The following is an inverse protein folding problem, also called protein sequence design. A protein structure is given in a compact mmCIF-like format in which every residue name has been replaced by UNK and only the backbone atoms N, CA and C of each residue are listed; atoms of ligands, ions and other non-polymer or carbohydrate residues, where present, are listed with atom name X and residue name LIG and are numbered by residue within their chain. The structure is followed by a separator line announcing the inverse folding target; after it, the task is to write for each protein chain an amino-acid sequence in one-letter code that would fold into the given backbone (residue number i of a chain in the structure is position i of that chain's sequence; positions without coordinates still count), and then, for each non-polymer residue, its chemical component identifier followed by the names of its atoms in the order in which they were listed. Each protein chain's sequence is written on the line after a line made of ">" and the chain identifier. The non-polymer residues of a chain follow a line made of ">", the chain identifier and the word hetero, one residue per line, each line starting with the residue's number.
data_IF_996276858204
#
_entry.id   IF_996276858204
#
_cell.length_a   1.000
_cell.length_b   1.000
_cell.length_c   1.000
_cell.angle_alpha   90.00
_cell.angle_beta   90.00
_cell.angle_gamma   90.00
#
_symmetry.space_group_name_H-M   'P 1'
#
loop_
_entity.id
_entity.type
_entity.pdbx_description
1 polymer ?
#
# COMPACT_ATOMS: atom_id res chain seq x y z
N UNK A 1 18.19 9.24 2.52
CA UNK A 1 16.81 9.92 2.05
C UNK A 1 15.91 8.91 2.16
N UNK A 2 15.45 8.86 3.53
CA UNK A 2 13.91 8.61 3.85
C UNK A 2 12.62 9.01 2.76
N UNK A 3 13.03 8.08 1.88
CA UNK A 3 11.81 8.78 0.59
C UNK A 3 10.73 9.04 0.89
N UNK A 4 9.89 10.11 1.07
CA UNK A 4 9.39 10.63 1.62
C UNK A 4 8.06 10.25 -0.01
N UNK A 5 6.64 9.31 0.76
CA UNK A 5 5.72 8.75 -0.13
C UNK A 5 5.04 9.89 -0.60
N UNK A 6 4.49 10.09 -1.66
CA UNK A 6 3.48 11.47 -2.02
C UNK A 6 2.30 11.42 -1.72
N UNK A 7 2.11 11.94 -0.33
CA UNK A 7 0.94 11.78 0.71
C UNK A 7 0.90 13.32 0.82
N UNK A 8 -0.21 13.60 1.63
CA UNK A 8 -0.27 14.64 2.45
C UNK A 8 -0.41 13.72 3.66
N UNK A 9 0.21 14.68 5.19
CA UNK A 9 -0.10 14.08 6.24
C UNK A 9 -1.47 13.53 7.00
N UNK A 10 -2.88 14.44 6.47
CA UNK A 10 -4.08 13.63 6.61
C UNK A 10 -4.47 12.68 5.98
N UNK A 11 -3.83 12.03 4.63
CA UNK A 11 -4.07 11.27 3.86
C UNK A 11 -3.54 10.15 4.32
N UNK A 12 -2.38 10.23 4.75
CA UNK A 12 -0.66 9.10 5.34
C UNK A 12 -1.95 8.46 6.73
N UNK A 13 -2.46 9.75 7.68
CA UNK A 13 -3.44 9.03 8.73
C UNK A 13 -4.42 8.11 8.21
N UNK A 14 -5.36 8.64 7.37
CA UNK A 14 -6.35 7.67 6.71
C UNK A 14 -5.72 5.94 6.80
N UNK A 15 -4.72 6.15 6.00
CA UNK A 15 -4.01 4.97 5.42
C UNK A 15 -3.72 4.01 6.67
N UNK A 16 -2.83 4.89 7.35
CA UNK A 16 -2.05 4.07 8.46
C UNK A 16 -3.37 3.27 9.64
N UNK A 17 -4.05 4.39 9.70
CA UNK A 17 -5.79 3.61 10.27
C UNK A 17 -6.23 2.84 9.94
N UNK A 18 -6.35 2.50 8.72
CA UNK A 18 -6.93 1.36 7.69
C UNK A 18 -5.94 0.57 7.69
N UNK A 19 -5.10 0.17 7.58
CA UNK A 19 -4.17 -0.88 7.52
C UNK A 19 -3.65 -1.26 9.23
N UNK A 20 -3.95 -0.59 10.33
CA UNK A 20 -3.73 -1.31 11.43
C UNK A 20 -4.93 -1.55 12.31
N UNK A 21 -5.88 -1.32 11.40
CA UNK A 21 -7.30 -1.91 11.76
C UNK A 21 -7.82 -3.25 11.35
N UNK A 22 -7.42 -3.91 9.86
CA UNK A 22 -7.44 -4.80 9.07
C UNK A 22 -6.32 -5.75 9.15
N UNK A 23 -4.97 -5.26 9.11
CA UNK A 23 -3.87 -5.84 8.95
C UNK A 23 -2.29 -5.21 10.09
N UNK A 24 -3.02 -5.38 11.61
CA UNK A 24 -2.29 -4.74 12.41
C UNK A 24 -0.78 -5.78 12.35
N UNK A 25 -0.78 -6.84 11.97
CA UNK A 25 0.45 -7.91 12.18
C UNK A 25 1.24 -8.22 11.17
N UNK A 26 1.38 -7.19 9.77
CA UNK A 26 1.32 -7.65 8.36
C UNK A 26 2.58 -6.41 8.32
N UNK A 27 3.99 -6.27 7.62
CA UNK A 27 4.83 -5.11 6.90
C UNK A 27 3.82 -4.80 5.61
N UNK A 28 3.60 -3.66 5.81
CA UNK A 28 2.93 -3.12 4.45
C UNK A 28 4.24 -2.39 3.84
N UNK A 29 4.46 -2.40 2.59
CA UNK A 29 5.40 -1.17 2.04
C UNK A 29 4.46 -0.74 0.45
N UNK A 30 4.84 0.82 0.56
CA UNK A 30 4.67 1.54 -0.77
C UNK A 30 5.97 1.32 -1.96
N UNK A 31 5.05 1.33 -2.88
CA UNK A 31 5.86 1.28 -4.02
C UNK A 31 5.22 2.15 -5.22
N UNK A 32 6.08 2.09 -6.41
CA UNK A 32 5.42 2.77 -7.35
C UNK A 32 5.40 4.39 -7.71
N UNK A 33 4.14 4.78 -8.33
CA UNK A 33 4.51 6.11 -8.87
C UNK A 33 4.67 7.46 -7.58
N UNK A 34 3.91 7.53 -6.62
CA UNK A 34 4.19 7.92 -5.00
C UNK A 34 5.89 7.80 -4.31
N UNK A 35 6.05 6.83 -4.37
CA UNK A 35 7.17 6.35 -3.80
C UNK A 35 8.42 6.91 -4.83
N UNK A 36 8.34 7.18 -6.27
CA UNK A 36 9.55 7.17 -7.26
C UNK A 36 9.89 9.03 -7.18
N UNK A 37 8.43 9.19 -6.88
CA UNK A 37 8.29 11.09 -7.15
C UNK A 37 7.71 11.28 -8.55
N UNK A 38 7.08 10.22 -9.02
CA UNK A 38 6.54 10.40 -10.63
C UNK A 38 4.98 10.93 -10.65
N UNK A 39 4.29 10.36 -9.27
CA UNK A 39 3.07 10.75 -8.89
C UNK A 39 2.18 11.64 -9.64
N UNK A 40 0.88 11.96 -10.30
CA UNK A 40 0.37 12.66 -10.42
C UNK A 40 -0.29 13.23 -9.62
N UNK A 41 -1.61 14.28 -9.49
CA UNK A 41 -2.32 14.16 -8.65
C UNK A 41 -3.36 12.81 -8.28
N UNK A 42 -4.12 12.29 -9.10
CA UNK A 42 -4.73 11.13 -9.21
C UNK A 42 -4.00 10.25 -9.41
N UNK A 43 -3.07 9.34 -9.23
CA UNK A 43 -2.13 8.21 -9.30
C UNK A 43 -2.54 7.51 -8.34
N UNK A 44 -2.51 6.26 -8.43
CA UNK A 44 -3.02 5.65 -7.15
C UNK A 44 -1.90 5.52 -6.05
N UNK A 45 -2.13 5.00 -4.72
CA UNK A 45 -1.01 4.60 -3.91
C UNK A 45 -0.88 3.20 -3.84
N UNK A 46 0.20 2.49 -4.24
CA UNK A 46 0.17 1.25 -4.45
C UNK A 46 0.67 0.63 -3.30
N UNK A 47 0.18 -0.40 -2.88
CA UNK A 47 0.51 -1.03 -1.50
C UNK A 47 0.64 -2.62 -1.58
N UNK A 48 2.13 -3.26 -1.31
CA UNK A 48 2.39 -4.25 -1.12
C UNK A 48 2.22 -4.77 0.75
N UNK A 49 1.32 -5.84 0.80
CA UNK A 49 0.99 -6.37 2.20
C UNK A 49 2.10 -7.72 2.10
N UNK A 50 2.63 -7.64 3.05
CA UNK A 50 4.10 -8.74 3.44
C UNK A 50 3.27 -9.53 4.15
N UNK A 51 4.25 -11.03 4.42
CA UNK A 51 4.26 -11.87 5.40
C UNK A 51 4.84 -13.40 4.45
N UNK A 52 4.36 -14.45 5.71
CA UNK A 52 4.49 -16.24 5.52
C UNK A 52 3.06 -16.69 4.72
N UNK A 53 2.30 -15.95 4.67
CA UNK A 53 0.64 -16.44 4.15
C UNK A 53 -0.02 -15.54 3.39
N UNK A 54 -0.75 -15.85 2.60
CA UNK A 54 -1.58 -15.37 1.67
C UNK A 54 -2.19 -14.51 2.29
N UNK A 55 -2.77 -12.97 1.87
CA UNK A 55 -4.49 -12.55 2.10
C UNK A 55 -5.34 -13.51 2.08
N UNK A 56 -5.99 -14.00 2.97
CA UNK A 56 -7.47 -14.09 2.86
C UNK A 56 -8.36 -13.14 2.22
N UNK A 57 -9.70 -13.71 1.47
CA UNK A 57 -9.72 -13.48 0.43
C UNK A 57 -10.77 -12.22 0.97
N UNK A 58 -11.82 -12.46 2.28
CA UNK A 58 -12.48 -11.31 3.39
C UNK A 58 -11.39 -10.64 4.20
N UNK A 59 -10.04 -10.71 4.11
CA UNK A 59 -9.13 -9.38 4.84
C UNK A 59 -9.07 -8.34 3.30
N UNK A 60 -8.88 -8.87 2.20
CA UNK A 60 -8.90 -8.31 0.99
C UNK A 60 -9.83 -7.31 0.48
N UNK A 61 -11.09 -8.02 0.76
CA UNK A 61 -12.28 -7.55 0.36
C UNK A 61 -12.41 -6.56 1.63
N UNK A 62 -12.36 -6.18 2.74
CA UNK A 62 -12.00 -5.51 4.02
C UNK A 62 -11.14 -4.27 3.33
N UNK A 63 -10.27 -4.27 2.92
CA UNK A 63 -9.21 -3.33 3.14
C UNK A 63 -9.45 -2.63 1.10
N UNK A 64 -10.00 -3.42 0.47
CA UNK A 64 -10.44 -2.60 -1.13
C UNK A 64 -11.96 -1.48 0.00
N UNK A 65 -12.87 -2.38 -0.05
CA UNK A 65 -13.85 -1.51 1.03
C UNK A 65 -13.82 -0.54 1.93
N UNK A 66 -12.74 -0.80 2.55
CA UNK A 66 -11.92 0.54 3.68
C UNK A 66 -11.65 1.48 3.19
N UNK A 67 -10.55 1.09 1.82
CA UNK A 67 -10.17 2.47 1.21
C UNK A 67 -11.18 3.32 -0.14
N UNK A 68 -11.88 2.29 -0.60
CA UNK A 68 -13.00 2.89 -1.34
C UNK A 68 -13.68 4.01 -0.33
N UNK A 69 -14.42 3.61 0.28
CA UNK A 69 -15.27 4.26 1.28
C UNK A 69 -14.47 5.69 2.22
N UNK A 70 -12.93 5.46 2.12
CA UNK A 70 -12.34 6.45 2.66
C UNK A 70 -12.61 7.85 1.78
N UNK A 71 -11.79 8.77 2.71
CA UNK A 71 -11.84 10.40 2.10
C UNK A 71 -10.15 10.37 1.03
N UNK A 72 -9.65 9.75 0.56
CA UNK A 72 -8.44 9.50 -0.27
C UNK A 72 -9.10 10.30 -1.36
N UNK A 73 -8.20 11.02 -2.11
CA UNK A 73 -8.86 11.63 -3.35
C UNK A 73 -8.39 10.89 -5.01
N UNK A 74 -7.83 9.64 -4.05
CA UNK A 74 -7.45 8.47 -5.39
C UNK A 74 -7.10 7.35 -4.33
N UNK A 75 -7.29 6.02 -5.50
CA UNK A 75 -7.33 4.86 -5.13
C UNK A 75 -5.72 4.10 -4.82
N UNK A 76 -6.58 3.07 -3.53
CA UNK A 76 -5.44 2.71 -2.96
C UNK A 76 -5.20 0.81 -3.43
N UNK A 77 -3.98 0.67 -4.59
CA UNK A 77 -4.18 -1.07 -5.11
C UNK A 77 -3.36 -1.09 -3.92
N UNK A 78 -4.01 -2.52 -3.68
CA UNK A 78 -3.59 -3.46 -2.89
C UNK A 78 -3.15 -5.04 -3.25
N UNK A 79 -1.79 -5.15 -2.99
CA UNK A 79 -1.64 -6.40 -3.64
C UNK A 79 -0.89 -7.59 -2.58
N UNK A 80 -0.99 -8.69 -2.87
CA UNK A 80 -0.61 -9.45 -1.85
C UNK A 80 1.08 -10.29 -2.33
N UNK A 81 1.70 -9.93 -1.64
CA UNK A 81 3.08 -9.97 -1.99
C UNK A 81 3.48 -11.82 -2.38
N UNK A 82 2.58 -12.44 -2.40
CA UNK A 82 2.53 -14.09 -2.11
C UNK A 82 1.95 -14.57 -3.58
N UNK A 83 1.52 -13.81 -4.07
CA UNK A 83 0.24 -14.19 -5.47
C UNK A 83 0.93 -13.32 -6.81
N UNK A 84 2.08 -12.48 -6.64
CA UNK A 84 2.74 -11.64 -7.53
C UNK A 84 3.55 -12.54 -8.21
N UNK A 85 4.11 -12.40 -9.08
CA UNK A 85 5.19 -13.45 -9.87
C UNK A 85 6.51 -12.83 -9.70
N UNK A 86 7.40 -13.40 -9.86
CA UNK A 86 9.23 -13.10 -9.30
C UNK A 86 9.76 -12.14 -10.14
N UNK A 87 8.62 -11.72 -11.31
CA UNK A 87 9.75 -11.08 -11.73
C UNK A 87 9.14 -9.43 -11.80
N UNK A 88 7.48 -9.23 -11.25
CA UNK A 88 6.61 -8.06 -10.26
C UNK A 88 7.52 -7.51 -8.83
N UNK A 89 7.83 -8.73 -8.40
CA UNK A 89 8.40 -8.60 -7.09
C UNK A 89 9.90 -8.09 -7.34
N UNK A 90 10.72 -8.46 -8.29
CA UNK A 90 12.05 -8.04 -8.34
C UNK A 90 11.81 -6.15 -9.29
N UNK A 91 10.66 -6.05 -9.69
CA UNK A 91 9.79 -4.49 -9.80
C UNK A 91 9.76 -3.91 -8.70
N UNK A 92 9.03 -4.64 -8.21
CA UNK A 92 8.97 -3.45 -6.86
C UNK A 92 10.14 -3.42 -5.45
N UNK A 93 11.23 -4.66 -5.47
CA UNK A 93 12.50 -4.85 -4.81
C UNK A 93 13.33 -3.13 -5.07
N UNK A 94 13.18 -2.87 -6.34
CA UNK A 94 14.31 -1.27 -6.94
C UNK A 94 14.03 -0.12 -6.13
N UNK A 95 12.36 -0.25 -5.61
CA UNK A 95 11.91 1.15 -5.20
C UNK A 95 10.76 0.85 -4.00
N UNK A 96 10.89 0.59 -2.85
CA UNK A 96 10.01 0.57 -1.75
C UNK A 96 10.08 1.50 -0.77
N UNK A 97 9.14 1.61 -0.05
CA UNK A 97 9.18 2.27 1.61
C UNK A 97 8.10 1.66 2.36
N UNK A 98 8.82 1.00 3.48
CA UNK A 98 7.85 0.62 4.88
C UNK A 98 7.06 1.68 5.23
N UNK A 99 5.96 1.36 5.29
CA UNK A 99 4.40 2.13 6.41
C UNK A 99 4.76 1.31 7.52
N UNK A 100 5.37 2.49 8.75
CA UNK A 100 5.34 1.91 9.73
C UNK A 100 3.77 2.15 10.50
N UNK A 101 2.99 0.87 10.72
CA UNK A 101 1.80 1.11 11.49
C UNK A 101 2.09 1.31 12.24
#
# INVERSE_FOLDING_TARGET
>A
MTGQIDMTPQERAIVLRILNEIVPDREVRAFGSRVTGKAKPFSDLDLAIMGDAPLSLGTRARLEEAFSESQLPWKVDVIDWLKIDTDFQNIIRKNWIILEL
#
